data_IF_923616894999
#
_entry.id   IF_923616894999
#
_cell.length_a   1.000
_cell.length_b   1.000
_cell.length_c   1.000
_cell.angle_alpha   90.00
_cell.angle_beta   90.00
_cell.angle_gamma   90.00
#
_symmetry.space_group_name_H-M   'P 1'
#
loop_
_entity.id
_entity.type
_entity.pdbx_description
1 polymer ?
#
# COMPACT_ATOMS: atom_id res chain seq x y z
N UNK A 1 -20.57 15.12 -30.44
CA UNK A 1 -19.08 14.99 -30.24
C UNK A 1 -18.99 14.05 -28.63
N UNK A 2 -19.10 12.66 -28.50
CA UNK A 2 -18.84 11.82 -27.49
C UNK A 2 -17.45 11.58 -27.01
N UNK A 3 -17.15 12.01 -26.00
CA UNK A 3 -15.96 11.86 -25.64
C UNK A 3 -16.05 10.60 -25.25
N UNK A 4 -15.43 9.22 -25.18
CA UNK A 4 -15.23 8.09 -24.73
C UNK A 4 -14.22 8.03 -23.86
N UNK A 5 -13.75 7.99 -22.49
CA UNK A 5 -13.30 8.05 -21.83
C UNK A 5 -12.54 6.54 -21.79
N UNK A 6 -11.14 6.25 -22.37
CA UNK A 6 -9.96 5.48 -22.31
C UNK A 6 -9.86 4.77 -20.88
N UNK A 7 -10.65 3.88 -20.53
CA UNK A 7 -9.90 3.07 -19.62
C UNK A 7 -8.58 2.68 -19.46
N UNK A 8 -7.80 3.07 -19.07
CA UNK A 8 -6.48 2.54 -19.20
C UNK A 8 -6.33 1.21 -18.29
N UNK A 9 -5.56 0.26 -19.30
CA UNK A 9 -5.15 -1.20 -18.20
C UNK A 9 -4.09 -0.88 -17.53
N UNK A 10 -4.26 -2.02 -16.52
CA UNK A 10 -2.98 -1.70 -15.51
C UNK A 10 -2.11 -2.57 -16.67
N UNK A 11 -1.15 -1.78 -15.70
CA UNK A 11 0.36 -2.64 -16.79
C UNK A 11 0.37 -4.04 -16.33
N UNK A 12 1.50 -4.44 -17.34
CA UNK A 12 1.87 -6.26 -17.00
C UNK A 12 2.92 -6.29 -15.67
N UNK A 13 2.17 -6.75 -14.97
CA UNK A 13 2.44 -6.90 -13.65
C UNK A 13 1.89 -8.18 -13.10
N UNK A 14 2.69 -9.36 -12.73
CA UNK A 14 1.76 -10.03 -11.77
C UNK A 14 0.17 -10.08 -11.49
N UNK A 15 -0.77 -10.68 -12.79
CA UNK A 15 -2.46 -10.80 -12.64
C UNK A 15 -2.34 -11.00 -11.14
N UNK A 16 -3.31 -10.22 -10.93
CA UNK A 16 -3.40 -10.22 -9.02
C UNK A 16 -4.31 -11.02 -9.44
N UNK A 17 -4.77 -12.28 -8.24
CA UNK A 17 -5.97 -12.95 -8.40
C UNK A 17 -6.78 -12.44 -7.62
N UNK A 18 -8.21 -12.77 -7.51
CA UNK A 18 -8.86 -12.77 -5.92
C UNK A 18 -8.96 -12.47 -4.77
N UNK A 19 -8.11 -13.51 -4.40
CA UNK A 19 -7.49 -14.11 -2.74
C UNK A 19 -6.35 -12.74 -2.57
N UNK A 20 -5.47 -12.48 -3.45
CA UNK A 20 -4.95 -11.45 -3.38
C UNK A 20 -5.18 -10.43 -3.09
N UNK A 21 -6.09 -9.59 -3.67
CA UNK A 21 -6.98 -8.62 -3.84
C UNK A 21 -7.54 -8.38 -2.63
N UNK A 22 -8.31 -9.36 -2.39
CA UNK A 22 -9.34 -9.48 -1.23
C UNK A 22 -8.29 -9.36 0.22
N UNK A 23 -7.47 -10.15 -0.02
CA UNK A 23 -6.00 -10.10 1.65
C UNK A 23 -5.26 -8.91 1.42
N UNK A 24 -5.19 -7.87 0.54
CA UNK A 24 -4.36 -6.66 0.18
C UNK A 24 -6.18 -5.42 0.32
N UNK A 25 -7.12 -6.10 0.62
CA UNK A 25 -8.07 -4.94 1.03
C UNK A 25 -8.75 -4.11 -0.27
N UNK A 26 -8.32 -4.60 -1.42
CA UNK A 26 -8.71 -3.98 -2.83
C UNK A 26 -9.79 -4.48 -3.52
N UNK A 27 -10.67 -5.53 -2.97
CA UNK A 27 -11.80 -5.93 -2.88
C UNK A 27 -12.86 -6.63 -2.18
N UNK A 28 -13.89 -7.29 -1.94
CA UNK A 28 -14.62 -7.55 -1.01
C UNK A 28 -14.86 -8.92 -1.27
N UNK A 29 -15.06 -9.68 -0.23
CA UNK A 29 -15.70 -11.10 -0.90
C UNK A 29 -16.77 -11.46 -1.83
N UNK A 30 -17.86 -10.73 -1.38
CA UNK A 30 -18.69 -10.66 -3.18
C UNK A 30 -18.39 -10.63 -4.57
N UNK A 31 -17.33 -9.67 -4.77
CA UNK A 31 -16.03 -9.37 -6.26
C UNK A 31 -15.80 -10.71 -6.51
N UNK A 32 -15.73 -12.08 -5.69
CA UNK A 32 -15.12 -13.14 -6.15
C UNK A 32 -16.01 -14.10 -7.73
N UNK A 33 -17.47 -13.53 -7.24
CA UNK A 33 -18.25 -13.70 -8.84
C UNK A 33 -17.78 -12.92 -9.82
N UNK A 34 -17.33 -12.19 -9.60
CA UNK A 34 -16.72 -10.89 -10.77
C UNK A 34 -15.43 -11.78 -11.23
N UNK A 35 -14.86 -11.86 -10.71
CA UNK A 35 -13.44 -12.72 -10.85
C UNK A 35 -13.63 -14.49 -11.82
N UNK A 36 -15.36 -14.79 -11.00
CA UNK A 36 -15.40 -16.23 -11.74
C UNK A 36 -16.41 -15.99 -12.86
N UNK A 37 -16.71 -15.23 -13.51
CA UNK A 37 -17.03 -14.52 -14.71
C UNK A 37 -16.16 -14.23 -15.43
N UNK A 38 -15.16 -13.37 -15.16
CA UNK A 38 -13.57 -13.13 -16.26
C UNK A 38 -12.83 -14.39 -16.42
N UNK A 39 -13.14 -15.35 -15.80
CA UNK A 39 -12.61 -16.61 -15.82
C UNK A 39 -13.30 -17.55 -16.71
N UNK A 40 -14.20 -17.31 -16.96
CA UNK A 40 -15.35 -18.13 -18.39
C UNK A 40 -15.29 -17.19 -19.30
N UNK A 41 -14.52 -15.92 -19.79
CA UNK A 41 -14.99 -15.19 -20.76
C UNK A 41 -13.20 -15.57 -21.36
N UNK A 42 -12.35 -16.05 -20.50
CA UNK A 42 -11.07 -16.47 -20.75
C UNK A 42 -11.31 -17.68 -21.27
N UNK A 43 -11.28 -18.39 -22.92
CA UNK A 43 -11.57 -18.96 -23.58
C UNK A 43 -10.45 -20.36 -24.07
N UNK A 44 -9.32 -19.68 -23.70
CA UNK A 44 -7.92 -21.23 -23.24
C UNK A 44 -7.52 -20.25 -21.88
N UNK A 45 -8.39 -20.85 -20.98
CA UNK A 45 -7.26 -20.70 -19.46
C UNK A 45 -6.86 -21.87 -19.58
N UNK A 46 -5.91 -22.65 -19.53
CA UNK A 46 -5.58 -23.96 -18.90
C UNK A 46 -5.44 -24.01 -17.64
N UNK A 47 -5.33 -23.01 -16.84
CA UNK A 47 -5.72 -23.10 -15.32
C UNK A 47 -7.00 -23.17 -14.53
N UNK A 48 -6.99 -23.43 -13.83
CA UNK A 48 -8.37 -24.31 -13.13
C UNK A 48 -8.83 -22.90 -12.32
N UNK A 49 -10.05 -23.00 -12.23
CA UNK A 49 -11.18 -22.00 -11.53
C UNK A 49 -10.49 -21.58 -9.86
N UNK A 50 -9.80 -22.44 -9.37
CA UNK A 50 -9.96 -22.52 -7.97
C UNK A 50 -8.44 -21.58 -7.88
N UNK A 51 -7.31 -22.25 -8.69
CA UNK A 51 -5.86 -21.02 -9.36
C UNK A 51 -5.89 -19.93 -9.56
N UNK A 52 -6.62 -19.92 -10.33
CA UNK A 52 -7.66 -18.86 -10.95
C UNK A 52 -8.40 -17.70 -9.90
N UNK A 53 -8.72 -17.91 -9.06
CA UNK A 53 -9.18 -17.40 -7.52
C UNK A 53 -7.94 -17.01 -6.63
N UNK A 54 -6.97 -17.83 -6.91
CA UNK A 54 -5.47 -17.89 -6.06
C UNK A 54 -5.94 -19.03 -4.82
N UNK A 55 -7.32 -19.75 -4.54
CA UNK A 55 -7.89 -20.31 -3.45
C UNK A 55 -7.18 -21.49 -3.91
N UNK A 56 -6.97 -21.87 -1.98
CA UNK A 56 -6.33 -23.66 -1.71
C UNK A 56 -7.70 -24.49 -2.23
N UNK A 57 -7.12 -25.52 -2.34
CA UNK A 57 -8.42 -26.72 -2.91
C UNK A 57 -9.44 -26.65 -1.31
N UNK A 58 -9.04 -26.53 -0.24
CA UNK A 58 -9.90 -26.34 1.22
C UNK A 58 -11.23 -25.02 1.15
N UNK A 59 -9.97 -24.32 0.32
CA UNK A 59 -11.24 -22.49 0.50
C UNK A 59 -12.02 -22.75 -0.78
N UNK A 60 -11.69 -23.28 -1.62
CA UNK A 60 -12.44 -23.85 -2.67
C UNK A 60 -13.77 -24.75 -2.44
N UNK A 61 -13.38 -25.32 -1.91
CA UNK A 61 -14.54 -26.67 -1.30
C UNK A 61 -15.36 -26.23 -0.82
N UNK A 62 -15.08 -24.80 0.04
CA UNK A 62 -15.55 -23.79 1.44
C UNK A 62 -16.55 -23.27 0.41
N UNK A 63 -15.85 -22.69 -0.53
CA UNK A 63 -16.47 -21.62 -1.58
C UNK A 63 -18.21 -22.79 -2.13
N UNK A 64 -17.50 -23.75 -2.37
CA UNK A 64 -18.43 -24.41 -3.01
C UNK A 64 -19.64 -25.05 -1.87
N UNK A 65 -19.29 -25.24 -0.97
CA UNK A 65 -20.61 -25.23 0.09
C UNK A 65 -21.58 -24.22 0.47
N UNK A 66 -21.01 -23.31 0.48
CA UNK A 66 -21.09 -22.02 1.27
C UNK A 66 -20.99 -20.76 -0.13
N UNK A 67 -21.71 -20.97 -0.81
CA UNK A 67 -21.78 -19.72 -1.81
C UNK A 67 -22.46 -18.39 -1.14
N UNK A 68 -22.74 -18.27 -0.09
CA UNK A 68 -23.14 -17.29 0.94
C UNK A 68 -21.83 -16.26 1.36
N UNK A 69 -20.56 -17.01 0.93
CA UNK A 69 -19.37 -17.00 1.63
C UNK A 69 -19.21 -16.65 3.07
N UNK A 70 -19.80 -16.70 3.87
CA UNK A 70 -19.74 -16.48 5.49
C UNK A 70 -18.84 -17.75 5.72
N UNK A 71 -18.36 -18.32 5.46
CA UNK A 71 -17.34 -19.62 6.26
C UNK A 71 -15.59 -19.01 5.27
N UNK A 72 -15.91 -18.77 4.12
CA UNK A 72 -14.60 -18.55 3.31
C UNK A 72 -14.24 -17.43 3.84
N UNK A 73 -15.27 -16.07 4.18
CA UNK A 73 -15.11 -14.74 4.52
C UNK A 73 -13.66 -15.07 5.73
N UNK A 74 -14.59 -16.30 7.04
CA UNK A 74 -13.82 -15.97 8.03
C UNK A 74 -12.19 -16.56 7.83
N UNK A 75 -12.12 -17.73 6.64
CA UNK A 75 -10.91 -18.22 6.63
C UNK A 75 -10.10 -17.20 6.29
N UNK A 76 -10.23 -16.16 4.67
CA UNK A 76 -9.43 -15.36 4.24
C UNK A 76 -9.26 -14.20 5.33
N UNK A 77 -10.16 -14.19 6.09
CA UNK A 77 -10.05 -12.47 7.51
C UNK A 77 -9.22 -13.08 8.05
N UNK A 78 -9.31 -14.43 8.39
CA UNK A 78 -8.02 -15.09 9.50
C UNK A 78 -6.66 -14.90 9.03
N UNK A 79 -6.02 -14.66 7.41
CA UNK A 79 -4.97 -15.01 6.89
C UNK A 79 -4.55 -12.93 6.50
N UNK A 80 -5.47 -11.93 7.02
CA UNK A 80 -4.89 -10.72 6.52
C UNK A 80 -5.31 -9.97 8.22
N UNK A 81 -3.79 -8.88 8.28
CA UNK A 81 -4.01 -8.22 9.51
C UNK A 81 -4.11 -6.87 9.11
N UNK A 82 -4.60 -5.81 9.84
CA UNK A 82 -4.51 -3.84 9.50
C UNK A 82 -2.99 -3.37 10.23
N UNK A 83 -2.36 -3.15 9.44
CA UNK A 83 -1.31 -2.06 9.78
C UNK A 83 -0.92 -0.65 9.69
N UNK A 84 -1.17 -0.69 11.40
CA UNK A 84 -1.12 1.30 10.78
C UNK A 84 0.01 2.23 10.51
N UNK A 85 -0.02 3.08 9.77
CA UNK A 85 1.20 3.87 9.25
C UNK A 85 0.83 5.52 9.90
N UNK A 86 1.92 6.48 9.49
CA UNK A 86 1.81 7.55 9.65
C UNK A 86 2.91 8.10 8.47
N UNK A 87 2.79 9.17 7.37
CA UNK A 87 3.43 9.74 6.78
C UNK A 87 3.85 11.03 7.11
N UNK A 88 5.23 11.59 7.05
CA UNK A 88 5.64 12.28 7.32
C UNK A 88 6.51 12.92 5.79
N UNK A 89 6.17 14.18 5.54
CA UNK A 89 6.77 14.98 4.76
C UNK A 89 7.39 16.13 4.67
N UNK A 90 8.20 16.73 3.98
CA UNK A 90 9.13 17.80 4.06
C UNK A 90 8.19 18.98 3.92
N UNK A 91 7.83 20.12 5.07
CA UNK A 91 7.29 21.20 4.65
C UNK A 91 8.75 22.27 4.38
N UNK A 92 7.89 23.09 3.71
CA UNK A 92 8.28 24.45 2.81
C UNK A 92 7.73 25.70 3.04
N UNK A 93 8.51 26.27 3.77
CA UNK A 93 8.15 27.74 4.23
C UNK A 93 8.68 28.85 4.26
N UNK A 94 8.76 29.61 4.01
CA UNK A 94 10.22 31.05 3.62
C UNK A 94 11.27 30.88 4.52
N UNK A 95 11.46 30.05 5.53
CA UNK A 95 13.00 30.12 6.13
C UNK A 95 13.56 28.60 5.57
N UNK A 96 12.56 27.89 4.87
CA UNK A 96 13.09 26.48 4.59
C UNK A 96 12.52 26.26 2.96
N UNK A 97 12.76 27.46 2.07
CA UNK A 97 12.65 27.64 0.42
C UNK A 97 13.10 26.03 -0.21
N UNK A 98 14.38 25.48 0.17
CA UNK A 98 15.51 24.99 -0.29
C UNK A 98 15.81 23.99 0.61
N UNK A 99 15.57 22.77 0.25
CA UNK A 99 15.80 21.45 1.28
C UNK A 99 17.04 20.94 0.50
N UNK A 100 18.38 20.65 0.16
CA UNK A 100 19.35 20.10 -0.37
C UNK A 100 19.18 18.60 -0.86
N UNK A 101 18.41 17.96 0.05
CA UNK A 101 17.57 16.46 -0.22
C UNK A 101 16.05 16.37 -0.69
N UNK A 102 15.31 17.31 -0.81
CA UNK A 102 14.04 17.33 -1.23
C UNK A 102 14.11 16.39 -2.54
N UNK A 103 13.19 15.40 -2.10
CA UNK A 103 12.78 14.18 -3.53
C UNK A 103 13.63 13.69 -3.97
N UNK A 104 14.96 13.58 -3.22
CA UNK A 104 16.14 12.52 -3.70
C UNK A 104 16.21 11.67 -2.58
N UNK A 105 16.67 10.49 -3.10
CA UNK A 105 17.51 9.60 -2.15
C UNK A 105 18.14 9.98 -0.44
N UNK A 106 18.49 9.04 0.31
CA UNK A 106 19.38 8.61 1.31
C UNK A 106 20.65 9.36 1.07
N UNK A 107 20.90 9.18 0.34
CA UNK A 107 22.56 9.16 -0.18
C UNK A 107 22.56 10.74 -0.28
N UNK A 108 21.42 11.68 -0.99
CA UNK A 108 21.75 13.13 -0.77
C UNK A 108 21.46 13.62 0.33
N UNK A 109 20.99 12.82 1.44
CA UNK A 109 20.53 13.38 2.63
C UNK A 109 21.80 13.43 3.78
N UNK A 110 22.92 12.20 3.24
CA UNK A 110 24.13 12.15 3.58
C UNK A 110 24.77 13.10 3.12
N UNK A 111 25.00 13.19 2.32
CA UNK A 111 25.67 14.44 1.58
C UNK A 111 25.50 16.07 2.14
N UNK A 112 24.22 16.28 2.18
CA UNK A 112 23.81 17.43 2.92
C UNK A 112 24.31 17.21 4.80
N UNK A 113 24.64 16.56 5.32
CA UNK A 113 25.03 16.43 6.39
C UNK A 113 24.57 16.01 7.41
N UNK A 114 23.30 15.32 7.06
CA UNK A 114 22.43 14.66 7.74
C UNK A 114 22.58 13.26 7.88
N UNK A 115 22.88 12.43 9.01
CA UNK A 115 22.93 10.99 9.11
C UNK A 115 21.33 10.69 9.82
N UNK A 116 20.70 11.33 9.73
CA UNK A 116 19.09 10.81 10.03
C UNK A 116 18.28 12.09 9.59
N UNK A 117 17.04 11.45 9.02
CA UNK A 117 16.09 12.90 8.86
C UNK A 117 15.21 13.90 9.69
N UNK A 118 16.20 14.82 9.56
CA UNK A 118 15.72 16.34 10.45
C UNK A 118 14.15 16.50 10.68
N UNK A 119 13.50 15.64 11.79
CA UNK A 119 11.78 15.64 11.82
C UNK A 119 11.47 16.86 11.89
N UNK A 120 12.33 17.96 13.11
CA UNK A 120 11.71 19.26 12.48
C UNK A 120 11.68 19.79 10.72
N UNK A 121 11.98 19.46 10.53
CA UNK A 121 11.93 19.84 9.16
C UNK A 121 10.58 19.00 8.22
N UNK A 122 10.08 18.21 8.72
CA UNK A 122 8.98 17.38 8.20
C UNK A 122 7.33 17.84 9.02
N UNK A 123 6.31 17.88 8.35
CA UNK A 123 4.92 17.53 8.59
C UNK A 123 4.24 16.10 8.81
N UNK A 124 3.67 16.11 9.59
CA UNK A 124 2.33 14.77 9.36
C UNK A 124 1.24 14.89 8.54
N UNK A 125 1.02 14.04 7.68
CA UNK A 125 0.43 14.78 6.65
C UNK A 125 -0.48 13.14 6.35
N UNK A 126 -0.45 12.11 7.20
CA UNK A 126 -1.50 10.96 6.97
C UNK A 126 -1.37 10.18 8.32
N UNK A 127 -2.34 10.01 8.85
CA UNK A 127 -2.24 9.01 9.81
C UNK A 127 -3.39 7.78 9.18
N UNK A 128 -3.34 6.44 9.08
CA UNK A 128 -4.07 6.15 8.69
C UNK A 128 -3.68 3.93 8.64
N UNK A 129 -4.58 3.14 8.13
CA UNK A 129 -4.34 2.08 8.19
C UNK A 129 -4.32 1.38 6.88
N UNK A 130 -3.72 0.13 6.71
CA UNK A 130 -3.57 -0.42 5.26
C UNK A 130 -3.84 -2.07 5.89
N UNK A 131 -4.76 -2.69 4.75
CA UNK A 131 -4.84 -4.45 4.55
C UNK A 131 -4.03 -4.63 4.27
N UNK A 132 -3.31 -6.07 4.94
CA UNK A 132 -2.16 -6.36 4.12
C UNK A 132 -1.99 -8.23 4.54
N UNK A 133 -1.78 -9.12 3.67
CA UNK A 133 -1.56 -10.59 4.22
C UNK A 133 -0.90 -10.18 5.51
N UNK A 134 -0.84 -11.38 6.86
CA UNK A 134 -0.27 -11.53 7.92
C UNK A 134 1.56 -11.51 7.14
N UNK A 135 1.53 -12.31 6.48
CA UNK A 135 3.30 -12.97 6.28
C UNK A 135 3.38 -12.04 5.12
N UNK A 136 3.05 -10.60 4.96
CA UNK A 136 3.76 -9.48 4.11
C UNK A 136 4.87 -9.08 4.44
N UNK A 137 5.64 -9.30 4.10
CA UNK A 137 7.33 -8.05 3.94
C UNK A 137 6.89 -6.69 4.42
N UNK A 138 7.51 -6.30 5.19
CA UNK A 138 8.07 -4.81 5.23
C UNK A 138 7.82 -3.85 4.35
N UNK A 139 8.55 -4.26 3.94
CA UNK A 139 9.18 -3.59 1.93
C UNK A 139 7.96 -3.87 1.34
N UNK A 140 6.91 -4.71 1.00
CA UNK A 140 5.84 -4.92 0.40
C UNK A 140 4.29 -4.05 0.48
N UNK A 141 4.67 -3.91 1.95
CA UNK A 141 3.63 -2.96 2.55
C UNK A 141 4.08 -2.10 2.64
N UNK A 142 5.04 -1.54 2.60
CA UNK A 142 5.53 -0.21 2.12
C UNK A 142 5.40 0.56 0.87
N UNK A 143 5.63 -0.46 0.28
CA UNK A 143 4.95 -0.28 -1.25
C UNK A 143 3.56 -0.05 -1.26
N UNK A 144 2.96 -1.00 -1.25
CA UNK A 144 1.97 -0.78 -0.93
C UNK A 144 1.21 0.57 -0.33
N UNK A 145 1.96 1.36 0.71
CA UNK A 145 1.65 2.27 1.20
C UNK A 145 2.08 3.18 0.19
N UNK A 146 3.01 3.51 -0.74
CA UNK A 146 3.59 4.29 -1.41
C UNK A 146 3.28 4.41 -2.65
N UNK A 147 2.65 3.42 -3.16
CA UNK A 147 1.75 3.73 -4.77
C UNK A 147 0.15 3.80 -4.11
N UNK A 148 -0.21 2.86 -3.05
CA UNK A 148 -1.67 3.50 -3.10
C UNK A 148 -2.05 4.61 -2.95
N UNK A 149 -1.32 5.95 -2.39
CA UNK A 149 -1.56 7.41 -2.51
C UNK A 149 -1.42 8.23 -3.65
N UNK A 150 -0.58 7.14 -4.92
CA UNK A 150 -0.09 7.62 -6.33
C UNK A 150 -1.62 7.50 -6.97
N UNK A 151 -2.76 7.19 -6.82
CA UNK A 151 -3.64 6.32 -7.35
C UNK A 151 -5.30 6.80 -6.68
N UNK A 152 -4.95 7.67 -5.33
CA UNK A 152 -6.28 7.55 -4.60
C UNK A 152 -5.82 9.27 -4.00
N UNK A 153 -6.50 9.46 -3.92
CA UNK A 153 -6.38 10.82 -3.24
C UNK A 153 -7.49 10.23 -2.56
N UNK A 154 -7.44 10.08 -0.91
CA UNK A 154 -7.97 9.83 0.20
C UNK A 154 -8.72 10.87 0.61
N UNK A 155 -10.25 10.88 1.01
CA UNK A 155 -10.61 11.98 1.60
C UNK A 155 -9.97 12.21 3.33
N UNK A 156 -9.36 13.36 3.47
CA UNK A 156 -8.66 14.25 4.72
C UNK A 156 -7.14 13.94 4.08
N UNK A 157 -6.41 13.16 3.07
CA UNK A 157 -5.13 13.57 2.99
C UNK A 157 -4.76 14.97 2.56
N UNK A 158 -3.79 16.18 3.54
CA UNK A 158 -3.69 17.09 2.82
C UNK A 158 -2.17 17.09 2.37
N UNK A 159 -1.41 15.87 2.18
CA UNK A 159 -0.17 16.03 1.85
C UNK A 159 -0.57 15.92 -0.16
N UNK A 160 1.13 15.86 -0.56
CA UNK A 160 1.31 15.76 -1.55
C UNK A 160 1.24 14.36 -1.83
N UNK A 161 1.44 13.81 -3.29
CA UNK A 161 1.86 12.46 -3.62
C UNK A 161 3.24 12.01 -3.29
N UNK A 162 3.29 10.54 -2.54
CA UNK A 162 4.47 10.24 -1.62
C UNK A 162 5.52 10.21 -2.99
N UNK A 163 6.73 10.73 -2.52
CA UNK A 163 7.92 11.12 -3.15
C UNK A 163 9.54 10.39 -2.29
N UNK A 164 10.61 10.47 -2.84
CA UNK A 164 11.38 9.92 -2.25
C UNK A 164 11.60 11.09 -1.37
N UNK A 165 12.42 11.27 -0.71
CA UNK A 165 12.54 12.38 0.95
C UNK A 165 11.36 12.33 2.04
N UNK A 166 10.26 11.33 1.52
CA UNK A 166 9.24 11.56 2.73
C UNK A 166 9.53 10.22 3.63
N UNK A 167 8.83 9.99 4.94
CA UNK A 167 9.01 8.87 6.06
C UNK A 167 7.93 8.39 6.31
N UNK A 168 8.00 7.00 6.00
CA UNK A 168 7.10 6.67 7.06
C UNK A 168 7.18 5.56 7.46
N UNK A 169 5.81 5.80 8.86
CA UNK A 169 6.16 5.15 10.67
C UNK A 169 5.20 3.91 10.08
N UNK A 170 6.03 2.87 10.23
CA UNK A 170 4.96 1.48 10.32
C UNK A 170 4.85 1.48 12.06
N UNK A 171 3.53 1.67 12.64
CA UNK A 171 3.60 1.15 13.93
C UNK A 171 2.25 0.25 14.54
N UNK A 172 2.60 -0.58 15.66
CA UNK A 172 1.44 -1.07 16.38
C UNK A 172 1.51 -1.26 17.96
N UNK A 173 0.98 -2.35 18.45
CA UNK A 173 1.11 -2.81 19.67
C UNK A 173 2.65 -3.30 20.58
N UNK A 174 3.19 -3.02 20.00
CA UNK A 174 4.64 -4.12 19.40
C UNK A 174 5.84 -2.85 19.86
N UNK A 175 5.84 -1.69 18.64
CA UNK A 175 6.64 -1.24 18.11
C UNK A 175 6.47 0.10 17.25
N UNK A 176 7.33 0.54 17.09
CA UNK A 176 7.22 1.33 15.92
C UNK A 176 8.74 1.31 15.25
N UNK A 177 8.54 1.47 13.56
CA UNK A 177 9.78 1.29 12.64
C UNK A 177 9.42 2.76 11.60
N UNK A 178 10.67 3.73 11.20
CA UNK A 178 10.36 4.26 10.42
C UNK A 178 11.81 4.27 9.51
N UNK A 179 11.07 4.43 8.08
CA UNK A 179 11.45 3.80 6.56
C UNK A 179 11.20 5.39 6.02
N UNK A 180 12.94 5.75 5.36
CA UNK A 180 12.90 6.91 4.50
C UNK A 180 12.57 6.58 2.83
N UNK A 181 11.60 6.66 2.24
CA UNK A 181 11.39 7.01 1.23
C UNK A 181 12.29 7.13 0.21
N UNK A 182 13.38 6.20 -0.12
CA UNK A 182 14.16 6.28 -0.64
C UNK A 182 13.66 6.20 -2.42
N UNK A 183 14.68 6.44 -3.34
CA UNK A 183 14.99 6.57 -5.06
C UNK A 183 14.68 5.11 -5.38
N UNK A 184 15.08 4.28 -4.71
CA UNK A 184 15.05 2.57 -5.22
C UNK A 184 14.76 1.71 -3.49
N UNK A 185 13.30 2.18 -3.42
CA UNK A 185 12.92 1.01 -1.91
C UNK A 185 12.87 2.43 -0.95
N UNK A 186 12.90 1.67 -0.10
CA UNK A 186 13.07 2.04 1.88
C UNK A 186 13.99 1.90 2.40
N UNK A 187 14.71 2.58 2.94
CA UNK A 187 15.81 2.55 4.14
C UNK A 187 15.50 2.89 5.27
N UNK A 188 15.51 1.69 6.53
CA UNK A 188 15.29 2.20 7.61
C UNK A 188 16.05 3.06 8.28
N UNK A 189 15.15 3.81 9.25
CA UNK A 189 15.84 5.50 9.93
C UNK A 189 15.43 5.38 11.36
N UNK A 190 16.36 6.35 11.92
CA UNK A 190 15.79 6.90 13.33
C UNK A 190 15.16 7.84 13.12
N UNK A 191 14.45 8.50 13.14
CA UNK A 191 13.06 9.30 13.46
C UNK A 191 12.60 9.79 14.78
N UNK A 192 12.26 10.65 14.81
CA UNK A 192 11.46 11.24 16.11
C UNK A 192 10.46 12.10 15.92
N UNK A 193 9.62 11.87 15.85
CA UNK A 193 7.82 12.42 15.39
C UNK A 193 7.59 13.58 16.33
N UNK A 194 7.68 13.71 17.80
CA UNK A 194 7.58 14.04 18.34
C UNK A 194 8.37 15.90 17.77
N UNK A 195 9.01 15.69 17.37
CA UNK A 195 9.75 17.48 16.56
C UNK A 195 9.14 17.31 15.13
N UNK A 196 8.34 16.40 14.63
CA UNK A 196 7.47 16.87 13.78
C UNK A 196 6.37 17.82 13.62
N UNK A 197 6.37 18.53 12.72
CA UNK A 197 5.02 19.68 13.09
C UNK A 197 3.84 18.55 12.90
N UNK A 198 2.58 19.30 13.20
CA UNK A 198 1.20 18.82 12.78
C UNK A 198 0.23 19.95 12.50
N UNK A 199 -0.02 19.95 11.71
CA UNK A 199 -1.41 20.94 11.56
C UNK A 199 -2.40 20.41 12.16
#
# INVERSE_FOLDING_TARGET
LSLRSKKEQPGEGQKSCFKQDYLSGLCVLKDINRYEELWKNVQESEISLPEYLGLSEQEYQVWQEDRTGGQLEKLLTAQRRRQQFRIYQLEFDDQNAYIPFAFKGIDELHKAGYEQPPAASYCLVCESEVICPVEREETEVLSQIFHGFSHWQREGYEGRVPAPSDVIELYDKEGRKYFYCDTKGFVPVRFSPFFAKRH
#
